data_IF_200356146453
#
_entry.id   IF_200356146453
#
_cell.length_a   1.000
_cell.length_b   1.000
_cell.length_c   1.000
_cell.angle_alpha   90.00
_cell.angle_beta   90.00
_cell.angle_gamma   90.00
#
_symmetry.space_group_name_H-M   'P 1'
#
loop_
_entity.id
_entity.type
_entity.pdbx_description
1 polymer ?
#
# COMPACT_ATOMS: atom_id res chain seq x y z
N UNK A 1 -34.66 8.95 -13.81
CA UNK A 1 -34.06 9.20 -13.30
C UNK A 1 -33.11 8.20 -12.54
N UNK A 2 -31.72 7.58 -13.08
CA UNK A 2 -31.11 6.45 -12.33
C UNK A 2 -30.51 7.75 -11.56
N UNK A 3 -30.48 7.47 -10.39
CA UNK A 3 -29.36 7.31 -9.21
C UNK A 3 -28.67 6.85 -9.49
N UNK A 4 -27.69 7.29 -9.59
CA UNK A 4 -26.23 6.62 -10.25
C UNK A 4 -26.31 6.45 -8.65
N UNK A 5 -25.97 4.69 -8.39
CA UNK A 5 -25.27 4.27 -7.35
C UNK A 5 -23.56 4.64 -7.91
N UNK A 6 -23.05 5.54 -6.92
CA UNK A 6 -21.44 5.87 -6.93
C UNK A 6 -21.53 4.82 -5.81
N UNK A 7 -21.26 3.63 -6.43
CA UNK A 7 -20.46 2.45 -5.06
C UNK A 7 -19.22 3.46 -4.62
N UNK A 8 -19.42 3.71 -3.48
CA UNK A 8 -18.61 4.21 -2.21
C UNK A 8 -17.02 3.43 -2.71
N UNK A 9 -16.24 3.96 -2.38
CA UNK A 9 -14.97 3.43 -2.10
C UNK A 9 -14.87 2.80 -0.77
N UNK A 10 -14.32 0.78 -0.93
CA UNK A 10 -15.00 0.14 0.38
C UNK A 10 -13.67 0.11 1.19
N UNK A 11 -13.05 0.27 1.89
CA UNK A 11 -12.01 0.30 3.46
C UNK A 11 -12.64 -1.17 3.45
N UNK A 12 -11.09 -2.15 3.64
CA UNK A 12 -10.93 -3.10 4.89
C UNK A 12 -9.68 -3.58 4.81
N UNK A 13 -9.96 -3.88 6.55
CA UNK A 13 -8.82 -4.33 6.96
C UNK A 13 -8.58 -6.13 7.46
N UNK A 14 -7.47 -6.54 6.78
CA UNK A 14 -7.36 -7.92 6.81
C UNK A 14 -5.89 -8.81 7.41
N UNK A 15 -6.11 -9.77 7.58
CA UNK A 15 -5.32 -10.37 8.61
C UNK A 15 -3.88 -11.01 7.38
N UNK A 16 -2.86 -11.29 7.81
CA UNK A 16 -2.02 -11.64 7.28
C UNK A 16 -1.77 -12.80 6.11
N UNK A 17 -3.23 -13.67 6.53
CA UNK A 17 -3.14 -14.48 5.75
C UNK A 17 -3.86 -14.28 4.04
N UNK A 18 -4.17 -12.75 4.22
CA UNK A 18 -5.06 -12.61 2.94
C UNK A 18 -4.36 -12.64 1.65
N UNK A 19 -4.88 -13.63 0.73
CA UNK A 19 -3.91 -13.41 -0.77
C UNK A 19 -4.29 -12.94 -1.56
N UNK A 20 -3.53 -12.15 -2.29
CA UNK A 20 -3.57 -11.58 -3.43
C UNK A 20 -2.76 -12.10 -4.13
N UNK A 21 -2.23 -12.80 -4.11
CA UNK A 21 -1.09 -13.39 -5.24
C UNK A 21 -1.49 -13.33 -6.91
N UNK A 22 -2.86 -13.88 -6.94
CA UNK A 22 -3.36 -13.98 -8.14
C UNK A 22 -3.81 -12.77 -8.74
N UNK A 23 -4.31 -12.11 -8.08
CA UNK A 23 -4.92 -10.16 -8.36
C UNK A 23 -3.82 -9.57 -8.86
N UNK A 24 -2.47 -9.88 -8.27
CA UNK A 24 -0.72 -9.26 -8.03
C UNK A 24 -0.86 -10.05 -9.69
N UNK A 25 -0.78 -10.77 -9.70
CA UNK A 25 -0.31 -11.55 -11.15
C UNK A 25 -0.59 -11.28 -12.42
N UNK A 26 -2.37 -11.01 -12.62
CA UNK A 26 -2.87 -10.72 -12.96
C UNK A 26 -3.32 -9.03 -13.21
N UNK A 27 -2.56 -8.45 -12.81
CA UNK A 27 -2.41 -7.09 -12.89
C UNK A 27 -4.22 -6.33 -12.73
N UNK A 28 -4.77 -7.17 -11.68
CA UNK A 28 -6.15 -6.72 -11.02
C UNK A 28 -6.16 -5.65 -10.05
N UNK A 29 -4.81 -6.07 -9.01
CA UNK A 29 -4.82 -5.38 -7.93
C UNK A 29 -3.43 -4.40 -8.17
N UNK A 30 -3.20 -3.26 -7.41
CA UNK A 30 -1.89 -2.78 -6.79
C UNK A 30 -1.18 -2.78 -5.59
N UNK A 31 -0.32 -3.45 -5.33
CA UNK A 31 0.21 -3.74 -3.94
C UNK A 31 0.80 -2.75 -3.56
N UNK A 32 0.92 -2.14 -2.91
CA UNK A 32 1.56 -0.96 -2.08
C UNK A 32 2.16 -1.76 -0.72
N UNK A 33 3.91 -1.40 -0.80
CA UNK A 33 4.45 -2.30 0.46
C UNK A 33 5.62 -1.53 0.36
N UNK A 34 6.30 -2.43 1.75
CA UNK A 34 7.81 -1.42 2.69
C UNK A 34 8.56 -1.71 1.40
N UNK A 35 9.88 -1.25 1.07
CA UNK A 35 11.22 -1.71 0.07
C UNK A 35 11.96 -2.05 1.33
N UNK A 36 11.80 -3.45 1.82
CA UNK A 36 12.76 -3.91 2.51
C UNK A 36 13.46 -4.77 1.96
N UNK A 37 14.62 -5.22 2.52
CA UNK A 37 15.60 -5.99 1.95
C UNK A 37 15.66 -7.64 2.78
N UNK A 38 15.11 -7.50 3.62
CA UNK A 38 15.05 -8.95 4.36
C UNK A 38 14.22 -9.91 3.60
N UNK A 39 13.89 -11.04 4.52
CA UNK A 39 12.52 -11.92 4.02
C UNK A 39 11.50 -11.50 4.04
N UNK A 40 11.04 -10.32 2.76
CA UNK A 40 9.81 -9.63 2.98
C UNK A 40 9.35 -9.82 2.11
N UNK A 41 7.59 -9.77 2.13
CA UNK A 41 7.13 -10.40 1.21
C UNK A 41 7.07 -9.08 -0.31
N UNK A 42 7.66 -8.36 0.34
CA UNK A 42 7.61 -6.69 -0.90
C UNK A 42 8.97 -7.65 -2.01
N UNK A 43 10.02 -7.93 -2.00
CA UNK A 43 11.09 -8.66 -2.31
C UNK A 43 10.53 -9.75 -3.34
N UNK A 44 9.99 -10.51 -2.14
CA UNK A 44 9.71 -11.57 -2.99
C UNK A 44 9.10 -11.41 -4.48
N UNK A 45 7.78 -10.61 -4.46
CA UNK A 45 6.47 -10.35 -5.33
C UNK A 45 7.44 -9.76 -6.78
N UNK A 46 8.66 -9.06 -6.21
CA UNK A 46 9.35 -8.49 -7.09
C UNK A 46 9.88 -9.65 -8.01
N UNK A 47 10.73 -10.52 -7.73
CA UNK A 47 11.00 -11.64 -7.87
C UNK A 47 10.10 -12.89 -8.61
N UNK A 48 9.38 -12.95 -8.25
CA UNK A 48 7.89 -14.11 -8.43
C UNK A 48 6.83 -13.42 -9.37
N UNK A 49 6.80 -12.45 -9.19
CA UNK A 49 5.70 -11.74 -9.84
C UNK A 49 5.98 -11.03 -11.53
N UNK A 50 7.19 -10.46 -10.95
CA UNK A 50 7.66 -9.18 -12.30
C UNK A 50 8.80 -9.84 -12.81
N UNK A 51 9.26 -10.93 -12.59
CA UNK A 51 10.48 -11.69 -13.33
C UNK A 51 11.64 -10.75 -13.39
N UNK A 52 11.64 -10.74 -12.17
CA UNK A 52 13.26 -9.48 -11.68
C UNK A 52 14.21 -10.61 -11.35
N UNK A 53 15.57 -10.80 -11.07
CA UNK A 53 16.64 -11.65 -10.22
C UNK A 53 16.21 -10.74 -8.67
N UNK A 54 16.78 -11.87 -8.37
CA UNK A 54 17.08 -11.09 -6.56
C UNK A 54 17.53 -10.13 -6.58
N UNK A 55 19.15 -9.83 -7.46
CA UNK A 55 19.40 -8.38 -7.42
C UNK A 55 19.35 -6.90 -8.02
N UNK A 56 18.19 -7.66 -9.00
CA UNK A 56 17.52 -6.32 -9.14
C UNK A 56 16.30 -6.07 -8.18
N UNK A 57 15.95 -6.91 -7.64
CA UNK A 57 14.88 -6.67 -6.79
C UNK A 57 15.65 -5.87 -4.90
N UNK A 58 16.72 -6.55 -5.28
CA UNK A 58 17.14 -5.86 -3.80
C UNK A 58 18.03 -4.25 -4.40
N UNK A 59 18.28 -4.13 -5.62
CA UNK A 59 18.83 -2.69 -5.68
C UNK A 59 17.51 -1.53 -6.16
N UNK A 60 16.79 -2.75 -6.30
CA UNK A 60 15.67 -1.78 -6.43
C UNK A 60 14.87 -1.37 -4.81
N UNK A 61 14.64 -1.87 -3.88
CA UNK A 61 14.73 -1.76 -2.46
C UNK A 61 15.58 -0.35 -2.08
N UNK A 62 16.76 -0.91 -2.51
CA UNK A 62 18.49 -0.05 -1.53
C UNK A 62 17.94 1.68 -2.36
N UNK A 63 17.50 1.58 -4.10
CA UNK A 63 17.28 3.01 -4.52
C UNK A 63 16.57 3.92 -3.69
N UNK A 64 14.79 2.57 -3.57
CA UNK A 64 13.71 3.66 -2.56
C UNK A 64 14.41 3.91 -1.59
N UNK A 65 14.92 3.14 -0.63
CA UNK A 65 15.50 3.37 0.44
C UNK A 65 16.35 4.47 0.93
N UNK A 66 17.55 4.64 -0.34
CA UNK A 66 18.47 5.34 -0.07
C UNK A 66 18.03 7.11 -0.99
N UNK A 67 17.32 6.88 -1.95
CA UNK A 67 16.39 8.31 -1.94
C UNK A 67 15.28 8.47 -1.22
N UNK A 68 14.85 7.80 -0.66
CA UNK A 68 14.17 8.03 0.87
C UNK A 68 12.65 8.57 0.06
N UNK A 69 11.91 7.91 -1.20
CA UNK A 69 10.77 8.21 -2.26
C UNK A 69 10.03 6.80 -2.00
N UNK A 70 9.19 7.37 -2.94
CA UNK A 70 8.17 6.09 -3.32
C UNK A 70 9.11 5.52 -4.66
N UNK A 71 9.09 4.11 -4.43
CA UNK A 71 9.40 3.35 -5.86
C UNK A 71 8.28 2.67 -6.37
N UNK A 72 8.08 2.77 -8.08
CA UNK A 72 7.06 2.14 -8.71
C UNK A 72 7.68 1.23 -9.94
N UNK A 73 7.01 -0.07 -9.41
CA UNK A 73 7.99 -0.96 -10.17
C UNK A 73 7.21 -1.16 -12.18
N UNK A 74 5.85 -0.67 -12.66
CA UNK A 74 5.51 -0.10 -13.48
C UNK A 74 6.26 -0.16 -14.91
N UNK A 75 5.82 -0.58 -15.65
CA UNK A 75 4.98 -1.17 -16.25
C UNK A 75 4.96 -3.00 -15.83
N UNK A 76 5.98 -2.64 -15.55
CA UNK A 76 7.01 -4.41 -15.18
C UNK A 76 6.03 -5.35 -14.24
N UNK A 77 5.06 -4.59 -13.41
CA UNK A 77 4.38 -4.94 -11.89
C UNK A 77 3.53 -3.59 -11.52
N UNK A 78 2.41 -3.87 -11.02
CA UNK A 78 1.66 -3.26 -10.23
C UNK A 78 2.32 -3.24 -8.43
N UNK A 79 3.24 -2.62 -8.61
CA UNK A 79 3.56 -2.76 -7.65
C UNK A 79 4.98 -1.51 -7.08
N UNK A 80 4.19 -1.04 -5.64
CA UNK A 80 4.79 0.12 -5.10
C UNK A 80 5.66 0.04 -3.33
N UNK A 81 6.78 0.67 -3.96
CA UNK A 81 7.47 0.53 -2.73
C UNK A 81 7.81 1.74 -1.82
N UNK A 82 7.18 1.79 -0.84
CA UNK A 82 7.45 3.15 0.45
C UNK A 82 8.97 2.68 1.32
N UNK A 83 9.60 3.88 1.33
CA UNK A 83 10.92 4.01 2.45
C UNK A 83 10.50 3.27 3.75
N UNK A 84 11.47 2.04 3.60
CA UNK A 84 11.53 0.85 5.17
C UNK A 84 11.50 1.56 6.27
N UNK A 85 12.10 2.72 6.63
CA UNK A 85 12.45 3.36 7.80
C UNK A 85 10.83 3.55 8.54
N UNK A 86 10.04 4.43 8.03
CA UNK A 86 8.23 4.86 7.80
C UNK A 86 7.90 3.37 9.13
N UNK A 87 8.52 2.21 8.69
CA UNK A 87 7.65 1.10 9.10
C UNK A 87 8.52 0.41 10.63
N UNK A 88 9.85 0.87 10.53
CA UNK A 88 10.89 0.21 11.44
C UNK A 88 11.65 1.18 12.39
N UNK A 89 11.27 2.17 12.61
CA UNK A 89 12.11 3.44 13.09
C UNK A 89 10.61 4.67 14.27
N UNK A 90 10.77 5.44 14.89
CA UNK A 90 9.52 5.91 15.31
C UNK A 90 9.89 6.89 14.50
N UNK A 91 8.45 7.42 13.94
CA UNK A 91 8.07 8.50 13.19
C UNK A 91 7.97 9.64 13.78
N UNK A 92 9.03 11.17 13.45
CA UNK A 92 8.47 12.52 14.25
C UNK A 92 7.61 12.97 13.07
N UNK A 93 6.98 14.28 13.28
CA UNK A 93 6.07 14.37 12.56
C UNK A 93 6.36 15.16 11.37
N UNK A 94 8.35 15.20 10.93
CA UNK A 94 8.76 15.70 9.73
C UNK A 94 8.28 14.35 9.27
N UNK A 95 8.84 13.49 9.66
CA UNK A 95 8.54 12.04 9.30
C UNK A 95 7.23 11.77 8.44
N UNK A 96 6.46 11.89 9.75
CA UNK A 96 4.66 11.97 8.82
C UNK A 96 4.40 12.64 7.65
N UNK A 97 4.81 14.27 7.51
CA UNK A 97 4.31 14.96 6.51
C UNK A 97 5.37 13.98 5.14
N UNK A 98 6.79 13.38 5.25
CA UNK A 98 7.31 12.88 4.15
C UNK A 98 6.64 11.53 4.22
N UNK A 99 6.01 10.94 4.79
CA UNK A 99 5.31 9.37 4.81
C UNK A 99 3.97 9.74 3.96
N UNK A 100 3.70 11.42 3.98
CA UNK A 100 2.13 11.09 3.53
C UNK A 100 2.28 11.49 2.00
N UNK A 101 3.58 11.94 1.88
CA UNK A 101 4.14 12.35 0.16
C UNK A 101 4.21 11.13 -0.37
N UNK A 102 5.39 10.46 0.22
CA UNK A 102 5.43 8.74 -0.39
C UNK A 102 4.41 7.89 -0.43
N UNK A 103 2.82 8.06 0.64
CA UNK A 103 1.71 7.45 0.14
C UNK A 103 0.98 8.12 -0.83
N UNK A 104 0.82 8.98 -1.11
CA UNK A 104 0.16 10.00 -2.05
C UNK A 104 1.08 9.75 -3.41
N UNK A 105 1.89 9.78 -3.34
CA UNK A 105 2.57 8.76 -4.68
C UNK A 105 2.14 7.83 -5.33
N UNK A 106 1.75 7.11 -4.10
CA UNK A 106 1.26 5.26 -4.22
C UNK A 106 0.12 5.52 -4.89
N UNK A 107 -0.66 6.39 -4.44
CA UNK A 107 -1.87 6.61 -5.07
C UNK A 107 -2.05 7.25 -6.42
N UNK A 108 -0.95 8.16 -6.34
CA UNK A 108 -0.91 8.86 -8.00
C UNK A 108 -0.73 7.91 -8.91
N UNK A 109 0.55 7.01 -8.30
CA UNK A 109 1.24 5.71 -9.28
C UNK A 109 -0.73 4.95 -9.76
N UNK A 110 -0.92 4.58 -8.95
CA UNK A 110 -2.35 3.76 -9.10
C UNK A 110 -3.19 4.78 -10.20
N UNK A 111 -3.31 5.76 -9.70
CA UNK A 111 -4.80 6.41 -10.80
C UNK A 111 -4.05 6.91 -12.49
N UNK A 112 -2.76 6.98 -12.56
CA UNK A 112 -2.72 7.10 -13.71
C UNK A 112 -1.66 6.45 -14.17
N UNK A 113 -1.12 5.55 -13.86
CA UNK A 113 -0.64 4.20 -14.62
C UNK A 113 -1.06 2.50 -14.46
N UNK A 114 -1.11 2.22 -12.79
CA UNK A 114 -1.61 0.87 -13.02
C UNK A 114 -3.14 0.56 -13.16
N UNK A 115 -4.01 1.57 -12.48
CA UNK A 115 -5.54 1.99 -12.96
C UNK A 115 -6.17 0.56 -12.45
N UNK A 116 -5.59 0.09 -11.07
CA UNK A 116 -5.81 -1.11 -10.53
C UNK A 116 -7.55 -0.71 -10.04
N UNK A 117 -8.39 -1.49 -9.57
CA UNK A 117 -9.55 -1.33 -9.22
C UNK A 117 -9.71 -1.38 -7.94
N UNK A 118 -8.24 -2.19 -6.74
CA UNK A 118 -8.28 -2.56 -5.66
C UNK A 118 -6.53 -1.93 -5.51
N UNK A 119 -6.63 -1.38 -4.51
CA UNK A 119 -4.93 -1.00 -4.08
C UNK A 119 -4.94 -1.87 -2.29
N UNK A 120 -3.79 -2.47 -2.54
CA UNK A 120 -3.76 -3.62 -1.31
C UNK A 120 -2.19 -2.90 -0.31
N UNK A 121 -2.68 -2.16 0.87
CA UNK A 121 -1.44 -2.24 1.73
C UNK A 121 -0.91 -2.89 2.59
N UNK A 122 0.63 -3.38 2.36
CA UNK A 122 0.82 -5.06 3.34
C UNK A 122 1.28 -4.59 4.20
N UNK A 123 0.93 -4.08 5.35
CA UNK A 123 1.83 -3.41 6.67
C UNK A 123 1.87 -4.78 7.68
N UNK A 124 1.40 -6.42 7.32
CA UNK A 124 1.54 -7.03 8.58
C UNK A 124 3.06 -7.14 9.68
N UNK A 125 4.11 -6.58 8.68
CA UNK A 125 5.53 -6.45 9.26
C UNK A 125 6.15 -5.63 9.68
N UNK A 126 4.93 -4.58 9.65
CA UNK A 126 5.35 -3.15 10.66
C UNK A 126 5.53 -3.25 11.94
N UNK A 127 6.92 -2.75 12.88
CA UNK A 127 7.45 -2.94 13.82
C UNK A 127 7.12 -1.67 14.43
N UNK A 128 7.04 -0.53 13.91
CA UNK A 128 6.67 0.83 14.66
C UNK A 128 5.40 1.45 13.68
N UNK A 129 4.85 2.47 14.46
CA UNK A 129 3.98 4.32 13.95
C UNK A 129 2.62 2.91 13.40
N UNK A 130 2.62 1.69 13.30
CA UNK A 130 1.62 0.89 12.94
C UNK A 130 0.12 1.46 12.58
N UNK A 131 -0.15 1.75 13.72
CA UNK A 131 -1.80 2.85 14.00
C UNK A 131 -1.57 3.74 13.21
N UNK A 132 -0.74 4.42 12.82
CA UNK A 132 -0.67 5.96 12.61
C UNK A 132 -0.44 5.84 11.30
N UNK A 133 0.38 4.48 10.81
CA UNK A 133 0.26 4.24 9.25
C UNK A 133 -1.15 3.82 8.23
N UNK A 134 -1.94 3.01 9.37
CA UNK A 134 -2.60 2.74 8.96
C UNK A 134 -3.82 3.59 8.83
N UNK A 135 -4.02 4.43 10.24
CA UNK A 135 -5.19 5.58 10.26
C UNK A 135 -4.84 6.80 8.91
N UNK A 136 -3.66 7.13 8.75
CA UNK A 136 -2.81 8.00 7.58
C UNK A 136 -3.35 7.69 6.26
N UNK A 137 -3.00 5.87 6.01
CA UNK A 137 -3.49 5.44 4.91
C UNK A 137 -5.07 5.68 4.63
N UNK A 138 -6.30 5.72 5.42
CA UNK A 138 -7.52 5.51 5.67
C UNK A 138 -7.58 6.81 5.45
N UNK A 139 -7.15 7.92 6.25
CA UNK A 139 -7.74 9.46 5.96
C UNK A 139 -7.19 9.63 4.13
N UNK A 140 -5.83 8.98 3.83
CA UNK A 140 -5.98 9.78 2.40
C UNK A 140 -6.83 8.76 0.87
N UNK A 141 -7.16 7.86 1.64
CA UNK A 141 -7.64 6.86 0.64
C UNK A 141 -9.45 7.59 0.97
N UNK A 142 -10.04 8.33 1.93
CA UNK A 142 -11.26 8.90 1.85
C UNK A 142 -11.20 10.11 1.18
N UNK A 143 -9.76 11.21 1.52
CA UNK A 143 -9.47 12.18 0.63
C UNK A 143 -9.49 12.16 -0.80
N UNK A 144 -9.75 10.65 -1.15
CA UNK A 144 -9.18 10.75 -3.03
C UNK A 144 -10.38 10.07 -3.14
N UNK A 145 -11.61 9.89 -2.51
CA UNK A 145 -12.57 9.09 -2.96
C UNK A 145 -13.28 9.11 -3.98
N UNK A 146 -13.04 10.20 -5.14
CA UNK A 146 -13.61 10.49 -6.47
C UNK A 146 -12.88 9.87 -7.00
N UNK A 147 -11.60 9.40 -7.34
CA UNK A 147 -11.09 8.13 -8.24
C UNK A 147 -12.12 6.86 -8.70
N UNK A 148 -12.18 7.18 -9.91
CA UNK A 148 -13.46 6.35 -10.59
C UNK A 148 -12.95 4.86 -10.76
N UNK A 149 -12.03 4.62 -10.99
CA UNK A 149 -10.90 3.43 -10.90
C UNK A 149 -11.24 2.48 -10.05
N UNK A 150 -10.96 3.34 -8.40
CA UNK A 150 -10.34 2.93 -7.44
C UNK A 150 -11.79 2.09 -6.65
N UNK A 151 -12.03 1.31 -6.62
CA UNK A 151 -13.64 0.57 -6.28
C UNK A 151 -12.85 0.00 -4.44
N UNK A 152 -11.73 -0.29 -4.10
CA UNK A 152 -11.50 -1.13 -2.69
C UNK A 152 -9.90 -0.86 -2.66
N UNK A 153 -9.82 -0.28 -0.93
CA UNK A 153 -8.75 -0.37 -0.65
C UNK A 153 -8.82 -1.51 0.70
N UNK A 154 -7.53 -2.38 0.56
CA UNK A 154 -7.61 -3.72 1.26
C UNK A 154 -6.06 -3.21 2.19
N UNK A 155 -5.70 -3.16 3.62
CA UNK A 155 -5.34 -3.13 4.53
C UNK A 155 -4.59 -4.40 5.24
N UNK A 156 -3.51 -5.22 4.67
CA UNK A 156 -3.29 -6.29 5.43
C UNK A 156 -2.15 -5.81 7.14
N UNK A 157 -2.99 -6.26 7.61
CA UNK A 157 -1.72 -6.32 8.93
C UNK A 157 -2.61 -7.38 9.98
N UNK A 158 -1.54 -7.71 11.05
CA UNK A 158 -1.55 -8.66 11.74
C UNK A 158 -2.46 -8.73 13.17
N UNK A 159 -3.65 -8.97 13.45
CA UNK A 159 -4.86 -9.35 14.25
C UNK A 159 -3.93 -9.95 15.96
N UNK A 160 -4.28 -9.29 17.09
CA UNK A 160 -5.70 -8.17 17.21
C UNK A 160 -4.82 -6.87 18.01
N UNK A 161 -5.17 -6.03 17.26
CA UNK A 161 -5.07 -4.70 18.40
C UNK A 161 -5.92 -4.24 18.04
N UNK A 162 -7.01 -3.94 19.02
CA UNK A 162 -7.56 -2.56 19.04
C UNK A 162 -7.86 -1.46 18.18
N UNK A 163 -8.78 -1.83 16.87
CA UNK A 163 -8.99 -0.32 15.92
C UNK A 163 -9.44 0.70 16.91
N UNK A 164 -8.57 1.73 16.29
CA UNK A 164 -8.98 3.15 16.70
C UNK A 164 -9.99 3.03 15.50
N UNK A 165 -10.38 4.87 16.33
CA UNK A 165 -11.69 5.31 16.30
C UNK A 165 -12.21 5.15 14.68
N UNK A 166 -11.17 6.13 13.88
CA UNK A 166 -10.72 6.12 12.63
C UNK A 166 -11.47 4.25 11.93
N UNK A 167 -10.08 3.71 12.13
CA UNK A 167 -10.11 1.94 11.53
C UNK A 167 -11.58 1.51 11.64
N UNK A 168 -12.50 1.64 12.91
CA UNK A 168 -13.60 1.10 12.72
C UNK A 168 -14.61 2.05 11.92
N UNK A 169 -14.22 3.34 12.02
CA UNK A 169 -15.74 3.97 11.20
C UNK A 169 -15.51 3.80 9.30
N UNK A 170 -14.36 3.69 9.38
CA UNK A 170 -13.81 3.10 7.73
C UNK A 170 -14.83 1.50 7.67
N UNK A 171 -14.59 0.74 8.22
CA UNK A 171 -14.81 -0.41 7.79
C UNK A 171 -16.19 -1.07 8.06
N UNK A 172 -17.18 0.37 8.83
CA UNK A 172 -18.53 0.08 8.51
C UNK A 172 -19.23 1.03 7.85
N UNK A 173 -18.55 1.83 6.55
CA UNK A 173 -19.01 2.25 5.42
C UNK A 173 -18.82 1.37 4.27
#
# INVERSE_FOLDING_TARGET
MNLNNKESMRIQIVGAEWSYTDGLKNKELHLVGFAELGMAFFRDFIVSTCGFSLEQAISHCESINKADETGTLYPSGYLTGLPVRFFRQGMSEQDRSRFLECLMDAFIANREYCKSNEMVFHYACAISNRNLIIDETIRMAQGISNDPNLHTITIVADEPFPLTEVQRLAVLR
#
